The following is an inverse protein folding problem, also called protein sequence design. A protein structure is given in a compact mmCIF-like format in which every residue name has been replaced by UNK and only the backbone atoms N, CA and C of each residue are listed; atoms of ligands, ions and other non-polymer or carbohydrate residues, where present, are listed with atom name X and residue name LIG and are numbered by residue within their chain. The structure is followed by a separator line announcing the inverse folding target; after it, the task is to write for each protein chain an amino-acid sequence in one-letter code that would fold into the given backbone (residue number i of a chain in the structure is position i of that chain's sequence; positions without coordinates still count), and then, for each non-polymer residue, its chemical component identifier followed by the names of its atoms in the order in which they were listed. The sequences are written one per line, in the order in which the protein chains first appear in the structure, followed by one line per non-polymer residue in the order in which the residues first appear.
data_IF_029433057116
#
_entry.id   IF_029433057116
#
_cell.length_a   1.000
_cell.length_b   1.000
_cell.length_c   1.000
_cell.angle_alpha   90.00
_cell.angle_beta   90.00
_cell.angle_gamma   90.00
#
_symmetry.space_group_name_H-M   'P 1'
#
loop_
_entity.id
_entity.type
_entity.pdbx_description
1 polymer ?
#
# COMPACT_ATOMS: atom_id res chain seq x y z
N UNK A 1 -13.00 -9.45 -29.42
CA UNK A 1 -13.24 -10.24 -28.30
C UNK A 1 -12.57 -9.89 -27.06
N UNK A 2 -13.70 -9.31 -26.17
CA UNK A 2 -14.15 -8.43 -25.05
C UNK A 2 -13.83 -8.79 -23.87
N UNK A 3 -12.61 -9.23 -23.09
CA UNK A 3 -12.13 -9.64 -22.19
C UNK A 3 -13.21 -8.59 -20.93
N UNK A 4 -14.37 -8.72 -20.76
CA UNK A 4 -14.75 -8.04 -19.26
C UNK A 4 -14.11 -8.93 -18.11
N UNK A 5 -13.23 -8.59 -17.65
CA UNK A 5 -13.17 -9.67 -16.15
C UNK A 5 -13.55 -8.15 -15.27
N UNK A 6 -14.69 -7.64 -14.94
CA UNK A 6 -15.61 -6.98 -13.92
C UNK A 6 -14.96 -7.64 -12.98
N UNK A 7 -13.74 -7.68 -12.29
CA UNK A 7 -13.54 -7.98 -10.30
C UNK A 7 -14.20 -7.04 -10.22
N UNK A 8 -15.41 -7.23 -9.86
CA UNK A 8 -16.17 -5.64 -8.73
C UNK A 8 -15.48 -5.80 -7.59
N UNK A 9 -14.13 -4.54 -7.83
CA UNK A 9 -13.68 -3.80 -6.75
C UNK A 9 -14.68 -3.21 -5.50
N UNK A 10 -14.82 -3.55 -4.36
CA UNK A 10 -15.93 -2.52 -3.29
C UNK A 10 -14.45 -1.53 -3.35
N UNK A 11 -15.03 -0.30 -3.40
CA UNK A 11 -14.62 0.70 -3.36
C UNK A 11 -13.10 0.31 -2.20
N UNK A 12 -12.26 0.24 -2.28
CA UNK A 12 -11.24 -0.44 -1.08
C UNK A 12 -10.66 1.16 -0.82
N UNK A 13 -11.23 2.09 -0.44
CA UNK A 13 -11.17 3.30 -0.15
C UNK A 13 -12.06 3.93 1.16
N UNK A 14 -13.25 2.78 1.73
CA UNK A 14 -13.44 2.77 3.19
C UNK A 14 -13.75 1.58 3.97
N UNK A 15 -11.59 1.05 4.05
CA UNK A 15 -11.70 -0.28 5.09
C UNK A 15 -11.60 0.40 6.33
N UNK A 16 -12.56 -0.36 7.28
CA UNK A 16 -12.68 0.54 8.39
C UNK A 16 -11.07 0.85 9.62
N UNK A 17 -10.82 -0.90 9.10
CA UNK A 17 -9.55 -1.80 9.78
C UNK A 17 -8.49 -2.71 9.03
N UNK A 18 -7.30 -2.32 9.03
CA UNK A 18 -6.61 -3.35 8.25
C UNK A 18 -5.09 -3.03 7.97
N UNK A 19 -4.54 -3.22 6.90
CA UNK A 19 -3.17 -3.09 7.24
C UNK A 19 -2.80 -2.32 5.93
N UNK A 20 -1.63 -1.08 6.21
CA UNK A 20 -1.04 -0.37 5.16
C UNK A 20 0.03 -1.47 4.84
N UNK A 21 0.70 -1.46 3.90
CA UNK A 21 1.84 -2.17 3.50
C UNK A 21 2.60 -1.75 2.31
N UNK A 22 4.09 -2.01 2.65
CA UNK A 22 4.93 -1.51 1.57
C UNK A 22 5.47 -3.01 1.39
N UNK A 23 5.25 -3.13 -0.38
CA UNK A 23 6.31 -4.52 -0.84
C UNK A 23 6.72 -4.35 -1.90
N UNK A 24 7.97 -4.60 -1.82
CA UNK A 24 9.33 -5.13 -2.85
C UNK A 24 9.13 -6.04 -3.38
N UNK A 25 9.37 -5.62 -4.70
CA UNK A 25 9.27 -6.51 -6.06
C UNK A 25 10.98 -7.13 -6.49
N UNK A 26 10.86 -8.35 -7.27
CA UNK A 26 11.99 -9.20 -7.16
C UNK A 26 12.46 -8.46 -8.80
N UNK A 27 11.97 -8.09 -9.49
CA UNK A 27 12.34 -7.57 -10.66
C UNK A 27 12.65 -6.07 -11.17
N UNK A 28 11.94 -5.37 -9.86
CA UNK A 28 12.38 -3.97 -10.19
C UNK A 28 13.11 -3.87 -8.58
N UNK A 29 14.46 -3.18 -9.13
CA UNK A 29 15.41 -2.74 -7.95
C UNK A 29 14.77 -1.37 -7.40
N UNK A 30 14.35 -1.13 -6.03
CA UNK A 30 14.43 0.52 -5.61
C UNK A 30 13.45 0.45 -6.03
N UNK A 31 12.14 -0.20 -6.43
CA UNK A 31 11.20 0.07 -6.61
C UNK A 31 9.72 -0.32 -5.63
N UNK A 32 9.54 0.20 -5.06
CA UNK A 32 8.40 -0.16 -3.82
C UNK A 32 6.94 -0.10 -4.70
N UNK A 33 5.93 -1.55 -3.62
CA UNK A 33 4.55 -0.79 -4.19
C UNK A 33 3.97 -0.30 -2.46
N UNK A 34 3.17 0.58 -2.74
CA UNK A 34 2.04 0.68 -1.55
C UNK A 34 0.75 0.83 -1.52
N UNK A 35 0.48 -0.09 -0.43
CA UNK A 35 -0.95 -0.34 -0.25
C UNK A 35 -1.87 -0.02 1.05
N UNK A 36 -2.85 -0.81 1.05
CA UNK A 36 -3.70 -1.19 1.44
C UNK A 36 -4.46 -2.56 1.85
N UNK A 37 -4.84 -3.51 2.65
CA UNK A 37 -5.58 -4.39 2.61
C UNK A 37 -6.29 -4.72 4.19
N UNK A 38 -7.51 -5.07 3.89
CA UNK A 38 -8.38 -5.90 5.68
C UNK A 38 -7.76 -7.09 5.74
N UNK A 39 -7.13 -8.13 4.44
CA UNK A 39 -6.58 -9.09 4.88
C UNK A 39 -5.28 -9.14 5.49
N UNK A 40 -4.92 -10.34 5.70
CA UNK A 40 -3.33 -10.91 5.77
C UNK A 40 -2.48 -10.30 4.90
N UNK A 41 -1.29 -9.69 5.14
CA UNK A 41 -0.12 -8.86 4.18
C UNK A 41 0.40 -10.02 3.47
N UNK A 42 0.98 -10.87 4.04
CA UNK A 42 1.79 -12.04 4.19
C UNK A 42 1.20 -12.93 2.58
N UNK A 43 -0.17 -13.40 3.18
CA UNK A 43 -0.96 -14.14 2.24
C UNK A 43 -1.32 -13.24 0.84
N UNK A 44 -1.86 -11.75 1.25
CA UNK A 44 -1.73 -11.20 0.04
C UNK A 44 -0.49 -11.13 -0.63
N UNK A 45 0.48 -11.25 -0.25
CA UNK A 45 1.49 -11.01 -0.88
C UNK A 45 2.24 -12.32 -2.04
N UNK A 46 1.57 -13.53 -1.52
CA UNK A 46 1.60 -14.76 -2.40
C UNK A 46 0.58 -14.68 -3.48
N UNK A 47 -0.82 -14.25 -3.32
CA UNK A 47 -1.59 -13.79 -4.47
C UNK A 47 -1.04 -12.86 -5.14
N UNK A 48 -0.59 -12.10 -5.13
CA UNK A 48 -0.11 -11.46 -6.00
C UNK A 48 1.32 -11.71 -6.79
N UNK A 49 2.13 -12.20 -6.02
CA UNK A 49 2.98 -13.20 -6.94
C UNK A 49 2.35 -14.31 -7.80
N UNK A 50 1.42 -15.49 -7.10
CA UNK A 50 1.29 -16.28 -8.21
C UNK A 50 0.50 -15.68 -9.81
N UNK A 51 -0.56 -14.45 -9.64
CA UNK A 51 -0.61 -13.91 -10.86
C UNK A 51 -0.01 -13.08 -11.87
N UNK A 52 1.26 -12.89 -11.56
CA UNK A 52 2.15 -12.02 -12.43
C UNK A 52 3.38 -12.70 -12.52
N UNK A 53 4.39 -12.29 -13.17
CA UNK A 53 5.57 -12.26 -13.17
C UNK A 53 6.46 -11.82 -12.23
N UNK A 54 7.71 -12.66 -11.73
CA UNK A 54 8.33 -12.15 -10.67
C UNK A 54 7.41 -12.42 -9.42
N UNK A 55 7.83 -11.56 -8.09
CA UNK A 55 7.50 -12.14 -6.68
C UNK A 55 7.33 -10.71 -5.70
N UNK A 56 6.53 -10.41 -5.01
CA UNK A 56 6.27 -9.89 -4.34
C UNK A 56 6.42 -9.99 -2.58
N UNK A 57 7.38 -9.57 -2.20
CA UNK A 57 7.42 -9.71 -0.65
C UNK A 57 6.95 -7.94 0.20
N UNK A 58 6.72 -9.10 1.19
CA UNK A 58 6.16 -7.96 1.92
C UNK A 58 7.37 -7.66 2.73
N UNK A 59 7.51 -5.86 2.94
CA UNK A 59 9.09 -5.75 3.28
C UNK A 59 8.51 -5.01 4.58
N UNK A 60 7.32 -4.56 4.83
CA UNK A 60 6.93 -3.63 6.02
C UNK A 60 5.31 -3.62 5.88
N UNK A 61 4.40 -4.23 7.06
CA UNK A 61 3.25 -3.44 7.22
C UNK A 61 2.52 -2.82 8.65
N UNK A 62 1.74 -2.61 8.73
CA UNK A 62 1.22 -1.61 9.52
C UNK A 62 -0.51 -1.70 10.12
N UNK A 63 -0.50 -2.45 10.99
CA UNK A 63 -2.39 -2.50 11.29
C UNK A 63 -2.95 -0.94 12.01
N UNK A 64 -3.94 -0.39 11.07
CA UNK A 64 -4.12 0.77 11.88
C UNK A 64 -5.78 1.16 11.32
N UNK A 65 -6.16 2.07 11.73
CA UNK A 65 -7.86 2.25 11.12
C UNK A 65 -7.57 3.05 9.87
N UNK A 66 -8.54 3.11 9.38
CA UNK A 66 -8.60 3.72 7.64
C UNK A 66 -7.94 3.74 6.64
N UNK A 67 -6.77 2.52 6.72
CA UNK A 67 -5.64 2.03 6.17
C UNK A 67 -5.52 2.47 5.06
N UNK A 68 -6.55 2.41 4.06
CA UNK A 68 -6.95 3.28 2.74
C UNK A 68 -6.84 4.64 2.46
N UNK A 69 -7.22 5.42 3.70
CA UNK A 69 -6.75 6.39 3.63
C UNK A 69 -5.43 7.39 4.22
N UNK A 70 -4.98 6.22 5.00
CA UNK A 70 -3.27 6.18 5.72
C UNK A 70 -2.31 6.57 4.02
N UNK A 71 -2.71 5.19 3.37
CA UNK A 71 -2.22 4.87 2.09
C UNK A 71 -2.49 6.42 0.68
N UNK A 72 -3.55 6.68 0.83
CA UNK A 72 -3.62 7.87 0.03
C UNK A 72 -2.71 9.00 0.50
N UNK A 73 -2.64 9.26 2.29
CA UNK A 73 -1.81 10.10 2.56
C UNK A 73 0.04 9.96 2.23
N UNK A 74 0.43 8.59 1.97
CA UNK A 74 1.44 8.16 2.04
C UNK A 74 1.96 8.32 0.73
N UNK A 75 1.05 8.06 -0.38
CA UNK A 75 0.94 8.00 -1.74
C UNK A 75 1.16 9.41 -1.75
N UNK A 76 0.46 10.30 -1.23
CA UNK A 76 0.47 11.41 -1.66
C UNK A 76 2.00 12.63 -0.99
N UNK A 77 2.21 11.69 -0.62
CA UNK A 77 4.22 12.15 -0.05
C UNK A 77 4.78 11.89 -0.85
N UNK A 78 4.58 10.60 -1.77
CA UNK A 78 5.47 10.08 -2.76
C UNK A 78 5.49 10.47 -4.02
N UNK A 79 4.28 11.87 -4.24
CA UNK A 79 3.81 12.15 -5.86
C UNK A 79 4.80 12.25 -6.91
N UNK A 80 6.40 12.64 -6.37
CA UNK A 80 7.02 13.20 -6.82
C UNK A 80 8.00 11.73 -7.63
N UNK A 81 7.78 10.87 -6.47
CA UNK A 81 8.63 9.92 -7.10
C UNK A 81 7.97 8.34 -7.48
N UNK A 82 6.72 9.01 -7.55
CA UNK A 82 5.48 7.93 -8.11
C UNK A 82 6.59 6.85 -9.88
N UNK A 83 6.69 6.21 -9.63
CA UNK A 83 7.29 5.15 -11.13
C UNK A 83 6.51 4.78 -11.95
N UNK A 84 5.08 4.41 -11.52
CA UNK A 84 3.56 3.83 -12.04
C UNK A 84 2.82 3.38 -11.39
N UNK A 85 1.61 3.59 -11.42
CA UNK A 85 0.05 3.96 -10.89
C UNK A 85 0.51 3.73 -8.90
N UNK A 86 0.90 1.90 -8.33
CA UNK A 86 0.62 1.93 -6.96
C UNK A 86 2.49 1.73 -6.79
N UNK A 87 3.67 2.00 -7.84
CA UNK A 87 4.78 2.52 -7.67
C UNK A 87 5.40 3.16 -7.48
N UNK A 88 6.60 3.10 -6.48
CA UNK A 88 7.25 4.60 -6.18
C UNK A 88 8.67 3.90 -6.19
N UNK A 89 9.56 5.07 -6.92
CA UNK A 89 11.00 4.74 -6.87
C UNK A 89 11.63 5.34 -5.69
N UNK A 90 11.66 4.87 -4.86
CA UNK A 90 11.75 5.05 -3.09
C UNK A 90 12.24 3.83 -2.19
N UNK A 91 13.09 4.34 -1.63
CA UNK A 91 14.06 2.97 -0.81
C UNK A 91 12.95 2.17 0.50
N UNK A 92 12.77 1.11 0.73
CA UNK A 92 11.50 0.50 1.23
C UNK A 92 12.02 1.34 2.70
N UNK A 93 13.14 1.51 3.57
CA UNK A 93 13.57 1.90 4.58
C UNK A 93 12.75 3.53 5.22
N UNK A 94 13.10 4.69 3.86
CA UNK A 94 12.05 5.27 3.82
C UNK A 94 11.17 5.74 3.71
N UNK A 95 10.73 4.89 3.07
CA UNK A 95 8.81 4.46 2.62
C UNK A 95 8.44 4.14 4.36
N UNK A 96 9.15 3.17 5.12
CA UNK A 96 8.62 2.46 6.45
C UNK A 96 8.36 3.78 7.41
N UNK A 97 9.76 4.84 7.17
CA UNK A 97 10.10 5.42 8.32
C UNK A 97 8.80 6.90 8.11
N UNK A 98 8.27 7.31 7.11
CA UNK A 98 7.27 8.27 6.22
C UNK A 98 5.89 7.49 7.11
N UNK A 99 5.35 6.11 6.66
CA UNK A 99 4.40 5.67 7.28
C UNK A 99 4.44 5.65 8.96
N UNK A 100 5.00 5.08 9.55
CA UNK A 100 5.61 5.21 10.59
C UNK A 100 4.76 6.78 11.15
N UNK A 101 5.55 7.77 10.91
CA UNK A 101 5.44 9.48 11.02
C UNK A 101 3.94 10.04 10.93
N UNK A 102 3.67 9.45 9.50
CA UNK A 102 2.24 9.72 9.20
C UNK A 102 1.14 8.97 10.40
N UNK A 103 0.91 7.61 11.11
CA UNK A 103 0.47 7.16 11.78
C UNK A 103 0.41 7.80 12.60
N UNK A 104 1.92 8.24 13.33
CA UNK A 104 2.10 9.16 15.14
C UNK A 104 1.35 10.76 14.70
N UNK A 105 0.65 10.80 13.85
CA UNK A 105 0.34 11.91 13.34
C UNK A 105 -1.18 11.38 14.07
N UNK A 106 -1.41 11.32 15.02
CA UNK A 106 -2.71 11.65 16.36
C UNK A 106 -3.54 12.86 15.63
N UNK A 107 -5.05 12.60 15.54
CA UNK A 107 -5.94 13.48 14.58
C UNK A 107 -5.81 14.64 15.77
N UNK A 108 -5.31 15.08 15.97
CA UNK A 108 -5.73 16.65 17.01
C UNK A 108 -7.44 16.84 16.95
N UNK A 109 -8.19 16.22 17.30
CA UNK A 109 -9.69 16.26 17.92
C UNK A 109 -9.97 17.52 18.41
N UNK A 110 -10.19 18.60 16.99
CA UNK A 110 -10.81 19.88 17.59
C UNK A 110 -11.93 19.46 17.93
N UNK A 111 -12.12 19.52 18.97
CA UNK A 111 -13.74 19.16 20.20
C UNK A 111 -14.11 20.35 19.31
N UNK A 112 -14.79 20.97 18.78
CA UNK A 112 -15.88 22.44 18.46
C UNK A 112 -17.25 21.78 18.52
#
# INVERSE_FOLDING_TARGET
MSMDNSQQSIPRDTVAFGNVYIMTHSIFSNVIKIGCTPDDTEEYAKTLSAKGPGDYKLYFSLPCNNPCQIKKQLRKHFDAEQYVNEFYEVSPEIAKSVLKRELMKIPVLSIH
#
